data_IF_097067439127
#
_entry.id   IF_097067439127
#
_cell.length_a   1.000
_cell.length_b   1.000
_cell.length_c   1.000
_cell.angle_alpha   90.00
_cell.angle_beta   90.00
_cell.angle_gamma   90.00
#
_symmetry.space_group_name_H-M   'P 1'
#
loop_
_entity.id
_entity.type
_entity.pdbx_description
1 polymer ?
#
# COMPACT_ATOMS: atom_id res chain seq x y z
N UNK A 1 9.34 -46.62 15.69
CA UNK A 1 9.18 -45.77 14.47
C UNK A 1 8.39 -44.35 15.06
N UNK A 2 8.69 -43.49 15.10
CA UNK A 2 8.38 -42.05 15.62
C UNK A 2 7.75 -41.25 14.46
N UNK A 3 6.13 -41.83 14.03
CA UNK A 3 5.60 -40.70 13.10
C UNK A 3 6.06 -38.96 13.58
N UNK A 4 6.52 -38.47 13.35
CA UNK A 4 6.59 -36.78 13.25
C UNK A 4 5.35 -36.48 12.21
N UNK A 5 4.29 -36.35 12.93
CA UNK A 5 3.23 -35.38 12.22
C UNK A 5 3.69 -34.29 11.57
N UNK A 6 3.90 -34.43 9.90
CA UNK A 6 4.49 -32.89 9.45
C UNK A 6 3.13 -32.31 9.62
N UNK A 7 2.96 -31.16 9.95
CA UNK A 7 1.90 -29.98 9.90
C UNK A 7 2.53 -29.53 8.67
N UNK A 8 1.51 -29.53 7.64
CA UNK A 8 1.83 -28.79 6.69
C UNK A 8 2.41 -27.52 6.96
N UNK A 9 3.35 -26.97 6.13
CA UNK A 9 3.86 -25.55 6.52
C UNK A 9 2.65 -24.64 5.72
N UNK A 10 2.24 -23.49 6.85
CA UNK A 10 1.41 -22.38 6.81
C UNK A 10 2.35 -21.45 5.43
N UNK A 11 1.30 -21.90 4.26
CA UNK A 11 1.57 -20.75 3.16
C UNK A 11 1.12 -19.38 3.36
N UNK A 12 2.03 -18.71 4.02
CA UNK A 12 1.65 -16.99 4.54
C UNK A 12 1.14 -16.30 2.85
N UNK A 13 1.63 -16.67 1.84
CA UNK A 13 1.46 -15.86 0.53
C UNK A 13 -0.11 -15.96 0.32
N UNK A 14 -0.63 -17.58 0.07
CA UNK A 14 -1.92 -17.65 0.07
C UNK A 14 -2.88 -17.17 1.05
N UNK A 15 -2.45 -17.23 2.06
CA UNK A 15 -3.19 -16.57 3.44
C UNK A 15 -3.76 -14.95 3.06
N UNK A 16 -2.54 -14.71 3.24
CA UNK A 16 -3.06 -13.19 3.03
C UNK A 16 -3.52 -12.69 1.52
N UNK A 17 -2.76 -13.35 0.41
CA UNK A 17 -4.08 -12.93 -0.81
C UNK A 17 -5.50 -13.18 -0.50
N UNK A 18 -5.42 -14.72 -0.08
CA UNK A 18 -7.27 -15.02 -0.01
C UNK A 18 -8.17 -13.75 0.54
N UNK A 19 -7.22 -13.45 2.12
CA UNK A 19 -8.07 -12.35 2.98
C UNK A 19 -8.20 -11.35 2.06
N UNK A 20 -7.20 -10.20 1.12
CA UNK A 20 -7.45 -9.49 0.21
C UNK A 20 -8.59 -9.96 -0.85
N UNK A 21 -8.51 -10.90 -1.69
CA UNK A 21 -9.70 -11.43 -2.06
C UNK A 21 -10.72 -11.40 -1.80
N UNK A 22 -10.80 -11.94 -0.49
CA UNK A 22 -12.46 -11.78 0.05
C UNK A 22 -12.83 -10.27 0.72
N UNK A 23 -11.37 -9.54 0.84
CA UNK A 23 -12.10 -8.05 0.61
C UNK A 23 -12.43 -7.33 0.32
N UNK A 24 -11.51 -7.95 -1.29
CA UNK A 24 -12.66 -6.89 -2.95
C UNK A 24 -13.52 -7.48 -2.97
N UNK A 25 -13.62 -8.81 -2.59
CA UNK A 25 -15.61 -9.44 -2.88
C UNK A 25 -16.83 -9.12 -1.81
N UNK A 26 -16.30 -8.61 -0.79
CA UNK A 26 -17.26 -8.68 0.20
C UNK A 26 -18.47 -7.33 -0.52
N UNK A 27 -18.56 -7.31 -1.39
CA UNK A 27 -19.39 -6.26 -1.72
C UNK A 27 -19.92 -6.41 -2.87
N UNK A 28 -21.19 -7.67 -2.74
CA UNK A 28 -21.34 -7.91 -4.51
C UNK A 28 -21.93 -6.94 -5.74
N UNK A 29 -21.18 -6.54 -6.47
CA UNK A 29 -21.94 -5.53 -7.63
C UNK A 29 -20.81 -4.23 -7.60
N UNK A 30 -20.19 -4.06 -6.45
CA UNK A 30 -19.18 -2.87 -6.57
C UNK A 30 -18.13 -2.92 -5.55
N UNK A 31 -17.18 -4.53 -6.52
CA UNK A 31 -16.43 -4.86 -5.57
C UNK A 31 -14.59 -3.84 -6.18
N UNK A 32 -14.40 -3.25 -4.95
CA UNK A 32 -13.56 -2.06 -4.70
C UNK A 32 -12.23 -2.47 -3.74
N UNK A 33 -11.22 -1.72 -3.68
CA UNK A 33 -9.63 -1.90 -3.05
C UNK A 33 -10.64 -1.69 -1.55
N UNK A 34 -10.12 -2.33 -0.92
CA UNK A 34 -10.33 -2.18 0.82
C UNK A 34 -10.34 -1.04 1.66
N UNK A 35 -8.83 -0.14 1.06
CA UNK A 35 -8.77 0.87 1.73
C UNK A 35 -9.14 2.12 0.82
N UNK A 36 -10.24 1.78 -0.07
CA UNK A 36 -11.07 2.98 -0.52
C UNK A 36 -12.52 2.96 -0.27
N UNK A 37 -13.26 1.58 0.62
CA UNK A 37 -14.61 1.91 0.92
C UNK A 37 -14.96 2.69 2.00
N UNK A 38 -13.97 3.51 2.97
CA UNK A 38 -14.98 3.94 3.97
C UNK A 38 -14.59 5.38 4.03
N UNK A 39 -14.29 6.28 3.56
CA UNK A 39 -14.06 7.65 3.18
C UNK A 39 -13.09 8.31 3.79
N UNK A 40 -12.79 7.39 4.83
CA UNK A 40 -11.92 7.92 6.03
C UNK A 40 -10.78 7.90 5.49
N UNK A 41 -10.23 9.35 6.67
CA UNK A 41 -8.61 9.12 6.10
C UNK A 41 -7.95 7.76 6.01
N UNK A 42 -6.94 7.76 5.60
CA UNK A 42 -5.75 6.73 5.20
C UNK A 42 -5.16 7.15 5.99
N UNK A 43 -4.34 6.68 7.10
CA UNK A 43 -3.18 6.45 7.52
C UNK A 43 -2.46 4.94 7.43
N UNK A 44 -0.84 5.42 7.25
CA UNK A 44 -0.02 4.05 7.04
C UNK A 44 0.09 3.50 8.26
N UNK A 45 0.07 2.82 8.50
CA UNK A 45 -0.25 1.47 9.80
C UNK A 45 1.61 1.93 10.46
N UNK A 46 1.07 2.29 11.53
CA UNK A 46 2.30 2.28 12.54
C UNK A 46 2.57 1.29 13.73
N UNK A 47 3.87 1.02 13.91
CA UNK A 47 4.30 0.16 15.14
C UNK A 47 4.25 0.63 16.88
N UNK A 48 3.22 0.46 17.29
CA UNK A 48 3.09 1.10 18.94
C UNK A 48 4.14 1.68 19.67
N UNK A 49 5.49 0.79 19.61
CA UNK A 49 6.36 0.73 20.39
C UNK A 49 7.20 1.16 19.24
N UNK A 50 7.83 0.63 18.58
CA UNK A 50 8.89 1.28 17.87
C UNK A 50 8.89 2.92 16.87
N UNK A 51 7.09 3.41 16.94
CA UNK A 51 6.79 4.44 15.80
C UNK A 51 7.58 4.16 14.66
N UNK A 52 7.72 2.73 14.02
CA UNK A 52 8.34 2.92 12.79
C UNK A 52 6.90 2.18 12.16
N UNK A 53 6.69 3.19 10.77
CA UNK A 53 5.95 2.48 9.71
C UNK A 53 5.89 1.29 9.22
N UNK A 54 4.89 0.59 8.93
CA UNK A 54 4.59 -0.41 8.61
C UNK A 54 4.84 -0.12 6.75
N UNK A 55 5.35 -1.33 5.76
CA UNK A 55 5.93 -1.08 4.63
C UNK A 55 5.58 -2.28 3.93
N UNK A 56 5.45 -2.32 2.61
CA UNK A 56 5.15 -3.45 1.34
C UNK A 56 3.67 -4.08 2.00
N UNK A 57 3.83 -5.20 1.91
CA UNK A 57 2.68 -6.05 2.28
C UNK A 57 2.26 -6.21 3.40
N UNK A 58 3.01 -5.65 4.37
CA UNK A 58 2.39 -5.62 5.70
C UNK A 58 1.35 -4.29 5.65
N UNK A 59 1.88 -2.95 4.97
CA UNK A 59 1.04 -2.02 5.13
C UNK A 59 -0.30 -2.34 4.41
N UNK A 60 -0.58 -3.02 3.41
CA UNK A 60 -1.59 -3.89 2.66
C UNK A 60 -2.36 -4.31 3.55
N UNK A 61 -1.96 -5.16 4.10
CA UNK A 61 -2.81 -6.57 5.20
C UNK A 61 -3.46 -5.59 6.31
N UNK A 62 -2.45 -4.97 6.50
CA UNK A 62 -2.95 -4.27 7.83
C UNK A 62 -4.39 -3.10 7.53
N UNK A 63 -4.25 -2.31 6.31
CA UNK A 63 -5.40 -1.80 5.79
C UNK A 63 -6.46 -2.65 5.62
N UNK A 64 -6.03 -3.72 4.85
CA UNK A 64 -7.48 -4.65 4.74
C UNK A 64 -8.43 -5.12 6.52
N UNK A 65 -7.12 -5.49 7.14
CA UNK A 65 -7.51 -5.93 8.54
C UNK A 65 -8.53 -4.70 8.90
N UNK A 66 -7.79 -3.39 9.48
CA UNK A 66 -8.62 -2.19 9.47
C UNK A 66 -9.72 -2.37 9.01
N UNK A 67 -10.17 -1.92 7.63
CA UNK A 67 -11.32 -1.59 7.02
C UNK A 67 -12.14 -2.90 7.12
N UNK A 68 -12.23 -4.45 7.14
CA UNK A 68 -13.11 -5.69 7.87
C UNK A 68 -13.29 -5.46 9.29
N UNK A 69 -12.41 -4.55 10.18
CA UNK A 69 -12.83 -4.74 11.80
C UNK A 69 -13.16 -3.61 11.99
N UNK A 70 -13.40 -2.20 11.31
CA UNK A 70 -13.72 -0.80 11.26
C UNK A 70 -12.70 -0.21 12.20
N UNK A 71 -11.27 -0.59 12.46
CA UNK A 71 -10.31 -0.22 13.43
C UNK A 71 -10.32 1.79 12.63
N UNK A 72 -10.17 2.20 13.55
CA UNK A 72 -9.68 4.13 13.11
C UNK A 72 -8.41 4.07 13.38
N UNK A 73 -7.96 3.50 14.14
CA UNK A 73 -6.19 4.52 14.53
C UNK A 73 -5.40 3.04 13.82
N UNK A 74 -4.50 3.13 13.02
CA UNK A 74 -3.23 2.98 12.25
C UNK A 74 -2.38 2.18 13.18
N UNK A 75 -2.51 2.27 14.71
CA UNK A 75 -1.71 1.58 15.76
C UNK A 75 -1.97 0.25 15.84
N UNK A 76 -0.44 -0.29 15.44
CA UNK A 76 -0.48 -1.98 16.08
C UNK A 76 1.15 -2.54 16.58
N UNK A 77 0.71 -3.26 17.29
CA UNK A 77 1.70 -3.93 18.06
C UNK A 77 1.67 -5.30 18.48
N UNK A 78 3.15 -6.09 18.49
CA UNK A 78 2.39 -7.51 18.94
C UNK A 78 2.66 -7.66 20.33
N UNK A 79 2.11 -8.40 21.03
CA UNK A 79 1.44 -8.98 22.15
C UNK A 79 2.49 -8.78 23.02
N UNK A 80 3.44 -8.87 22.94
CA UNK A 80 4.96 -8.73 24.26
C UNK A 80 5.08 -6.94 24.28
N UNK A 81 5.07 -6.26 22.69
CA UNK A 81 5.00 -4.67 22.84
C UNK A 81 4.23 -3.75 23.42
N UNK A 82 2.54 -4.39 23.58
CA UNK A 82 1.99 -3.93 24.27
C UNK A 82 2.11 -3.92 25.52
N UNK A 83 2.27 -5.56 25.95
CA UNK A 83 2.56 -5.84 27.72
C UNK A 83 3.82 -4.96 27.80
N UNK A 84 5.08 -4.43 27.31
CA UNK A 84 5.93 -3.60 27.27
C UNK A 84 5.66 -2.27 27.38
N UNK A 85 3.92 -1.64 26.66
CA UNK A 85 3.66 -0.51 26.58
C UNK A 85 2.95 -0.22 28.34
N UNK A 86 2.68 -1.30 29.06
CA UNK A 86 1.82 -1.42 29.92
C UNK A 86 0.65 -1.76 29.40
N UNK A 87 -0.01 -2.79 28.78
CA UNK A 87 -1.03 -2.67 28.13
C UNK A 87 -1.15 -3.80 28.14
N UNK A 88 -2.89 -4.51 27.76
CA UNK A 88 -2.91 -5.96 27.98
C UNK A 88 -3.82 -6.13 26.91
N UNK A 89 -3.78 -6.93 25.94
CA UNK A 89 -4.63 -7.41 24.41
C UNK A 89 -5.57 -7.93 25.28
N UNK A 90 -6.95 -7.80 24.49
CA UNK A 90 -8.46 -8.36 24.98
C UNK A 90 -8.49 -9.66 24.75
N UNK A 91 -9.09 -10.59 25.78
CA UNK A 91 -9.04 -11.69 25.55
C UNK A 91 -10.48 -12.26 24.43
N UNK A 92 -9.79 -12.74 23.70
CA UNK A 92 -10.84 -13.43 22.17
C UNK A 92 -10.12 -12.35 20.76
N UNK A 93 -9.36 -11.19 21.33
CA UNK A 93 -8.80 -10.57 20.20
C UNK A 93 -7.74 -11.89 18.61
N UNK A 94 -8.34 -11.06 17.89
CA UNK A 94 -7.40 -11.73 16.52
C UNK A 94 -6.42 -11.17 16.09
N UNK A 95 -4.95 -11.61 16.02
CA UNK A 95 -3.80 -10.85 15.63
C UNK A 95 -4.01 -11.07 13.81
N UNK A 96 -3.07 -9.59 13.59
CA UNK A 96 -2.98 -9.75 12.35
C UNK A 96 -1.43 -10.02 11.70
N UNK A 97 -1.45 -10.97 10.72
CA UNK A 97 0.13 -11.19 10.35
C UNK A 97 0.87 -10.13 9.41
N UNK A 98 2.13 -9.78 10.31
CA UNK A 98 3.28 -9.59 9.44
C UNK A 98 4.15 -9.56 9.40
N UNK A 99 4.84 -9.83 7.85
CA UNK A 99 6.15 -10.41 7.73
C UNK A 99 7.28 -9.23 7.13
N UNK A 100 8.82 -9.85 8.02
CA UNK A 100 9.78 -9.28 8.34
C UNK A 100 10.61 -9.93 7.71
N UNK A 101 11.27 -9.61 6.48
CA UNK A 101 12.50 -10.06 6.37
C UNK A 101 13.73 -9.50 6.78
N UNK A 102 14.50 -10.83 7.56
CA UNK A 102 16.11 -10.80 7.76
C UNK A 102 16.96 -11.12 6.69
N UNK A 103 18.00 -9.93 6.41
CA UNK A 103 19.20 -10.37 5.80
C UNK A 103 20.44 -10.81 6.67
N UNK A 104 20.72 -11.86 5.99
CA UNK A 104 21.80 -12.54 6.88
C UNK A 104 23.26 -12.52 5.32
N UNK A 105 24.05 -12.37 6.32
CA UNK A 105 25.62 -12.52 5.31
C UNK A 105 25.87 -14.38 5.40
N UNK A 106 25.82 -14.34 4.13
CA UNK A 106 26.06 -16.33 3.85
C UNK A 106 27.06 -16.46 2.90
N UNK A 107 27.88 -17.65 3.00
CA UNK A 107 28.89 -17.56 2.12
C UNK A 107 28.60 -17.53 0.57
N UNK A 108 28.58 -16.87 -0.30
CA UNK A 108 28.24 -16.95 -1.82
C UNK A 108 27.86 -18.26 -2.63
N UNK A 109 27.81 -19.31 -2.31
CA UNK A 109 27.54 -20.67 -2.55
C UNK A 109 26.56 -20.83 -2.25
N UNK A 110 25.56 -20.34 -1.24
CA UNK A 110 24.60 -19.94 -0.33
C UNK A 110 23.57 -19.18 -0.42
N UNK A 111 24.25 -18.04 -0.92
CA UNK A 111 23.38 -17.03 -1.20
C UNK A 111 22.05 -17.02 -2.30
N UNK A 112 21.38 -16.53 -1.88
CA UNK A 112 19.85 -16.01 -2.77
C UNK A 112 20.12 -14.75 -3.93
N UNK A 113 21.31 -14.00 -3.42
CA UNK A 113 21.67 -12.63 -3.90
C UNK A 113 22.97 -12.28 -3.66
N UNK A 114 24.04 -11.49 -3.85
CA UNK A 114 24.94 -10.78 -3.52
C UNK A 114 25.65 -11.30 -2.16
N UNK A 115 25.82 -12.53 -1.85
CA UNK A 115 26.14 -12.85 -0.59
C UNK A 115 25.13 -13.23 0.29
N UNK A 116 23.84 -12.89 0.20
CA UNK A 116 22.92 -12.64 1.33
C UNK A 116 22.03 -13.28 1.19
N UNK A 117 21.29 -13.94 2.51
CA UNK A 117 20.30 -14.71 2.32
C UNK A 117 19.19 -14.34 3.41
N UNK A 118 18.04 -13.89 2.81
CA UNK A 118 16.36 -13.57 3.46
C UNK A 118 15.96 -14.46 3.67
N UNK A 119 15.57 -14.60 5.12
CA UNK A 119 14.36 -15.03 5.85
C UNK A 119 13.37 -14.51 6.25
N UNK A 120 12.20 -14.91 5.44
CA UNK A 120 10.97 -14.00 6.39
C UNK A 120 10.75 -14.75 7.32
N UNK A 121 10.33 -13.68 8.36
CA UNK A 121 10.06 -13.84 9.80
C UNK A 121 8.63 -13.23 10.10
N UNK A 122 7.71 -13.98 10.59
CA UNK A 122 6.13 -13.93 10.26
C UNK A 122 6.59 -13.43 11.98
N UNK A 123 5.73 -12.46 12.17
CA UNK A 123 4.84 -11.47 13.74
C UNK A 123 3.47 -11.43 13.54
N UNK A 124 2.70 -11.20 14.81
CA UNK A 124 1.67 -10.90 15.32
C UNK A 124 1.30 -10.03 15.80
N UNK A 125 0.49 -9.29 15.10
CA UNK A 125 0.30 -7.73 15.93
C UNK A 125 -1.13 -7.74 16.13
N UNK A 126 -1.54 -6.75 16.69
CA UNK A 126 -3.15 -6.79 17.49
C UNK A 126 -3.29 -4.93 17.25
N UNK A 127 -4.65 -4.41 16.73
CA UNK A 127 -4.47 -3.31 16.69
C UNK A 127 -4.82 -2.45 18.43
N UNK A 128 -4.58 -1.35 18.29
CA UNK A 128 -4.63 -0.84 19.60
C UNK A 128 -6.60 -1.09 19.99
N UNK A 129 -7.50 -0.61 18.89
CA UNK A 129 -8.94 -0.80 19.72
C UNK A 129 -9.33 -2.30 20.34
N UNK A 130 -7.86 -3.12 19.78
CA UNK A 130 -8.26 -4.85 20.87
C UNK A 130 -7.46 -4.82 21.97
N UNK A 131 -7.08 -3.47 22.69
CA UNK A 131 -6.31 -3.68 23.86
C UNK A 131 -6.87 -2.55 25.09
N UNK A 132 -6.74 -3.23 26.02
CA UNK A 132 -6.88 -1.95 27.56
C UNK A 132 -5.33 -1.96 27.95
N UNK A 133 -5.52 -0.39 28.58
CA UNK A 133 -4.58 -0.15 29.31
C UNK A 133 -4.11 1.26 28.47
N UNK A 134 -4.02 1.02 27.19
CA UNK A 134 -3.04 1.99 26.31
C UNK A 134 -4.12 3.16 26.02
N UNK A 135 -3.67 4.29 26.28
CA UNK A 135 -4.70 5.74 25.47
C UNK A 135 -3.71 6.33 24.03
N UNK A 136 -4.57 5.84 23.59
CA UNK A 136 -4.20 6.09 22.11
C UNK A 136 -4.22 7.66 21.66
N UNK A 137 -3.14 8.01 21.46
CA UNK A 137 -2.49 9.33 21.66
C UNK A 137 -3.79 10.54 20.38
N UNK A 138 -4.36 9.66 19.48
CA UNK A 138 -5.15 10.40 18.73
C UNK A 138 -4.39 10.02 17.29
N UNK A 139 -4.56 11.12 16.25
CA UNK A 139 -4.04 11.40 15.07
C UNK A 139 -3.72 13.06 14.93
N UNK A 140 -3.02 13.44 15.05
CA UNK A 140 -3.26 14.99 14.36
C UNK A 140 -4.52 15.54 13.58
N UNK A 141 -4.79 16.69 14.09
CA UNK A 141 -6.10 16.98 13.34
C UNK A 141 -5.72 16.85 11.62
N UNK A 142 -7.06 16.47 11.06
CA UNK A 142 -6.72 16.60 9.62
C UNK A 142 -6.33 17.70 9.06
N UNK A 143 -5.59 18.19 8.14
CA UNK A 143 -4.97 19.18 7.72
C UNK A 143 -6.44 19.67 7.24
N UNK A 144 -6.85 21.07 6.93
CA UNK A 144 -7.88 21.45 6.11
C UNK A 144 -7.72 21.09 4.49
N UNK A 145 -8.66 21.59 3.86
CA UNK A 145 -8.69 20.99 1.97
C UNK A 145 -7.50 21.82 1.78
N UNK A 146 -7.42 23.06 1.77
CA UNK A 146 -6.28 24.17 1.38
C UNK A 146 -4.61 23.78 1.54
N UNK A 147 -4.87 23.40 3.18
CA UNK A 147 -3.74 22.56 3.41
C UNK A 147 -3.17 21.21 2.81
N UNK A 148 -3.74 20.65 2.42
CA UNK A 148 -3.90 19.15 1.96
C UNK A 148 -3.39 19.24 0.76
N UNK A 149 -3.70 20.33 0.01
CA UNK A 149 -4.04 20.07 -1.66
C UNK A 149 -2.60 20.85 -1.86
N UNK A 150 -2.17 22.03 -1.01
CA UNK A 150 -0.58 22.32 -0.58
C UNK A 150 0.30 21.51 -0.38
N UNK A 151 0.09 20.58 0.44
CA UNK A 151 0.94 19.56 1.10
C UNK A 151 1.13 18.25 -0.18
N UNK A 152 -0.18 18.05 -1.46
CA UNK A 152 0.28 17.55 -2.18
C UNK A 152 1.65 18.14 -3.54
N UNK A 153 0.68 19.25 -3.47
CA UNK A 153 1.17 20.48 -4.64
C UNK A 153 2.79 20.05 -4.59
N UNK A 154 2.90 20.64 -2.95
CA UNK A 154 4.43 21.44 -2.78
C UNK A 154 5.50 19.56 -3.31
N UNK A 155 4.83 18.51 -2.69
CA UNK A 155 5.05 16.86 -2.86
C UNK A 155 5.87 16.71 -4.30
N UNK A 156 5.07 17.16 -5.16
CA UNK A 156 4.81 16.71 -6.67
C UNK A 156 5.64 17.71 -7.32
N UNK A 157 5.75 18.65 -6.84
CA UNK A 157 6.47 19.91 -7.75
C UNK A 157 8.31 19.47 -7.11
N UNK A 158 8.48 18.88 -5.94
CA UNK A 158 9.37 18.68 -5.73
C UNK A 158 10.44 17.55 -6.30
N UNK A 159 9.65 16.48 -6.92
CA UNK A 159 9.76 15.25 -7.42
C UNK A 159 10.39 15.69 -8.92
N UNK A 160 9.98 16.77 -9.58
CA UNK A 160 10.39 17.80 -10.77
C UNK A 160 10.03 16.59 -12.23
N UNK A 161 8.75 15.86 -11.98
CA UNK A 161 7.82 15.31 -13.01
C UNK A 161 7.94 16.07 -14.24
N UNK A 162 8.01 16.00 -15.63
CA UNK A 162 7.54 16.64 -16.84
C UNK A 162 6.22 16.26 -16.84
N UNK A 163 4.84 17.52 -16.31
CA UNK A 163 3.60 17.44 -16.29
C UNK A 163 3.18 17.98 -17.16
N UNK A 164 2.30 17.33 -18.63
CA UNK A 164 1.05 17.94 -19.28
C UNK A 164 0.09 18.36 -19.05
N UNK A 165 -0.40 19.39 -19.56
CA UNK A 165 -2.16 19.34 -19.39
C UNK A 165 -2.60 19.09 -20.70
N UNK A 166 -3.99 18.99 -20.87
CA UNK A 166 -4.83 18.66 -22.40
C UNK A 166 -5.40 17.52 -22.55
N UNK A 167 -5.81 17.44 -23.13
CA UNK A 167 -6.78 16.00 -23.59
C UNK A 167 -7.90 15.36 -22.82
N UNK A 168 -7.65 14.81 -22.17
CA UNK A 168 -9.34 13.73 -21.59
C UNK A 168 -8.76 12.15 -20.59
N UNK A 169 -7.01 12.28 -20.82
CA UNK A 169 -7.25 11.02 -20.26
C UNK A 169 -5.70 11.59 -19.45
N UNK A 170 -5.67 10.95 -18.28
CA UNK A 170 -4.05 10.58 -17.37
C UNK A 170 -3.35 9.29 -17.57
N UNK A 171 -2.27 9.65 -17.93
CA UNK A 171 -1.52 8.32 -17.90
C UNK A 171 0.36 8.95 -17.64
N UNK A 172 1.15 7.79 -17.94
CA UNK A 172 2.46 8.35 -17.72
C UNK A 172 3.20 7.84 -19.25
N UNK A 173 3.73 8.33 -19.89
CA UNK A 173 4.13 8.10 -21.72
C UNK A 173 5.70 7.60 -21.05
N UNK A 174 5.98 6.29 -21.38
CA UNK A 174 7.53 5.98 -20.85
C UNK A 174 8.71 6.68 -22.31
N UNK A 175 7.78 6.43 -23.20
CA UNK A 175 8.85 7.06 -24.19
C UNK A 175 9.37 8.78 -24.71
N UNK A 176 8.39 9.39 -23.71
CA UNK A 176 8.82 10.74 -23.42
C UNK A 176 9.43 11.29 -22.28
N UNK A 177 8.83 10.20 -21.05
CA UNK A 177 9.37 10.28 -19.93
C UNK A 177 8.50 11.44 -19.10
N UNK A 178 7.15 11.67 -19.79
CA UNK A 178 5.86 12.97 -19.21
C UNK A 178 4.50 12.15 -18.40
N UNK A 179 4.41 13.14 -17.66
CA UNK A 179 2.95 12.35 -17.18
C UNK A 179 2.16 13.64 -18.42
N UNK A 180 0.81 13.08 -18.82
CA UNK A 180 0.20 13.47 -19.48
C UNK A 180 -1.22 13.47 -18.02
N UNK A 181 -1.80 14.92 -18.27
CA UNK A 181 -2.85 14.85 -17.31
C UNK A 181 -4.17 15.39 -18.40
N UNK A 182 -5.20 15.20 -17.75
CA UNK A 182 -6.73 15.87 -18.66
C UNK A 182 -6.62 17.24 -18.26
N UNK A 183 -7.25 18.21 -18.92
CA UNK A 183 -7.74 19.40 -17.97
C UNK A 183 -7.97 19.42 -17.25
N UNK A 184 -8.15 19.94 -16.14
CA UNK A 184 -8.33 20.50 -14.63
C UNK A 184 -10.16 20.59 -14.83
N UNK A 185 -10.34 21.38 -15.58
CA UNK A 185 -12.00 20.82 -15.91
C UNK A 185 -13.09 20.61 -15.73
N UNK A 186 -12.48 18.73 -16.05
CA UNK A 186 -12.77 17.68 -16.50
C UNK A 186 -12.63 16.29 -15.50
N UNK A 187 -12.02 17.04 -14.07
CA UNK A 187 -12.12 16.51 -12.60
C UNK A 187 -13.29 17.18 -11.88
N UNK A 188 -14.40 15.98 -11.66
CA UNK A 188 -15.53 16.23 -10.38
C UNK A 188 -15.23 15.62 -9.11
N UNK A 189 -15.76 16.47 -8.23
CA UNK A 189 -16.14 15.80 -6.86
C UNK A 189 -16.84 14.83 -6.95
N UNK A 190 -16.85 14.49 -5.56
CA UNK A 190 -18.08 13.02 -5.00
C UNK A 190 -18.00 13.37 -3.42
N UNK A 191 -19.31 12.51 -3.34
CA UNK A 191 -19.90 12.80 -1.91
C UNK A 191 -18.46 12.35 -1.30
N UNK A 192 -17.70 12.52 -1.15
CA UNK A 192 -16.44 12.29 -0.09
C UNK A 192 -15.32 12.93 -0.38
N UNK A 193 -15.17 13.22 -1.77
CA UNK A 193 -13.76 13.59 -2.65
C UNK A 193 -13.86 15.04 -3.07
N UNK A 194 -13.25 16.16 -3.02
CA UNK A 194 -13.63 17.62 -3.45
C UNK A 194 -12.37 17.19 -5.16
N UNK A 195 -12.91 18.00 -5.72
CA UNK A 195 -12.35 18.22 -7.07
C UNK A 195 -10.73 18.08 -7.52
N UNK A 196 -10.46 19.00 -6.43
CA UNK A 196 -9.24 18.96 -6.71
C UNK A 196 -8.18 17.67 -5.93
N UNK A 197 -9.15 17.25 -4.88
CA UNK A 197 -7.98 15.81 -4.16
C UNK A 197 -8.75 14.92 -5.35
N UNK A 198 -9.45 14.78 -6.18
CA UNK A 198 -9.48 13.83 -7.05
C UNK A 198 -8.44 13.91 -8.47
N UNK A 199 -8.32 15.05 -8.28
CA UNK A 199 -7.15 15.46 -9.57
C UNK A 199 -5.83 15.01 -9.01
N UNK A 200 -5.29 15.37 -8.08
CA UNK A 200 -3.97 14.91 -7.17
C UNK A 200 -4.16 13.53 -6.86
N UNK A 201 -5.06 13.14 -6.47
CA UNK A 201 -5.15 11.10 -6.25
C UNK A 201 -4.74 10.79 -8.02
N UNK A 202 -5.15 11.05 -9.27
CA UNK A 202 -4.47 10.58 -10.09
C UNK A 202 -3.55 11.58 -10.18
N UNK A 203 -2.86 12.32 -10.52
CA UNK A 203 -1.85 12.62 -10.28
C UNK A 203 -0.55 11.78 -9.25
N UNK A 204 -0.91 11.41 -8.65
CA UNK A 204 -0.51 10.65 -7.40
C UNK A 204 -0.35 9.42 -8.36
N UNK A 205 -1.30 9.18 -8.84
CA UNK A 205 -0.83 7.22 -9.32
C UNK A 205 -0.30 7.14 -10.40
N UNK A 206 0.14 8.50 -11.44
CA UNK A 206 0.20 8.73 -12.68
C UNK A 206 2.35 9.11 -12.36
N UNK A 207 2.06 9.57 -11.03
CA UNK A 207 3.36 9.71 -10.61
C UNK A 207 4.24 8.42 -10.05
N UNK A 208 3.50 7.79 -9.41
CA UNK A 208 3.81 6.06 -9.31
C UNK A 208 4.15 5.10 -10.54
N UNK A 209 3.26 5.33 -11.31
CA UNK A 209 3.72 4.84 -12.62
C UNK A 209 5.29 5.81 -13.43
N UNK A 210 5.35 6.86 -13.00
CA UNK A 210 6.69 8.05 -13.26
C UNK A 210 7.95 7.22 -12.74
N UNK A 211 7.64 6.64 -11.86
CA UNK A 211 8.91 6.11 -11.03
C UNK A 211 9.55 4.59 -11.86
N UNK A 212 8.64 4.35 -12.96
CA UNK A 212 9.24 2.69 -13.26
C UNK A 212 10.27 3.31 -14.46
N UNK A 213 10.38 4.14 -14.47
CA UNK A 213 11.70 4.79 -15.46
C UNK A 213 12.97 3.88 -15.24
N UNK A 214 14.00 3.39 -16.28
CA UNK A 214 14.95 2.93 -15.63
C UNK A 214 16.12 4.07 -14.90
N UNK A 215 16.03 5.06 -15.16
CA UNK A 215 16.94 6.69 -13.66
C UNK A 215 15.86 6.79 -12.97
N UNK A 216 14.84 6.07 -12.27
CA UNK A 216 14.63 5.91 -11.02
C UNK A 216 14.67 4.52 -10.63
N UNK A 217 13.22 3.81 -10.84
CA UNK A 217 13.16 2.38 -9.68
C UNK A 217 13.32 1.19 -10.66
N UNK A 218 13.63 1.71 -12.01
CA UNK A 218 14.32 0.74 -13.06
C UNK A 218 13.18 -0.78 -13.06
N UNK A 219 12.08 -0.43 -13.04
CA UNK A 219 10.74 -1.48 -12.55
C UNK A 219 10.25 -1.85 -14.15
N UNK A 220 10.68 -3.00 -14.52
CA UNK A 220 10.16 -4.32 -15.03
C UNK A 220 9.32 -5.13 -14.85
N UNK A 221 8.04 -5.09 -15.33
CA UNK A 221 7.21 -6.34 -14.38
C UNK A 221 7.46 -7.83 -15.58
N UNK A 222 7.63 -6.95 -16.31
CA UNK A 222 7.25 -8.24 -18.00
C UNK A 222 7.78 -9.37 -17.86
N UNK A 223 9.07 -9.60 -17.45
CA UNK A 223 9.45 -10.78 -17.25
C UNK A 223 9.05 -11.56 -16.30
N UNK A 224 8.55 -11.17 -15.26
CA UNK A 224 7.92 -12.03 -13.97
C UNK A 224 6.63 -12.71 -14.55
N UNK A 225 5.74 -11.44 -14.92
CA UNK A 225 4.15 -11.86 -14.66
C UNK A 225 3.79 -11.89 -16.48
N UNK A 226 4.71 -11.56 -17.88
CA UNK A 226 4.30 -11.72 -18.79
C UNK A 226 3.34 -11.12 -19.19
N UNK A 227 1.95 -11.73 -19.86
CA UNK A 227 0.92 -10.78 -20.45
C UNK A 227 -0.04 -10.28 -19.14
N UNK A 228 0.47 -10.31 -18.01
CA UNK A 228 -0.41 -9.85 -16.96
C UNK A 228 0.46 -9.03 -16.22
N UNK A 229 1.93 -8.23 -17.18
CA UNK A 229 2.74 -7.29 -16.19
C UNK A 229 1.55 -5.75 -16.31
N UNK A 230 0.72 -5.47 -17.20
CA UNK A 230 0.31 -4.18 -17.46
C UNK A 230 -0.49 -4.26 -15.71
N UNK A 231 -1.37 -5.20 -15.58
CA UNK A 231 -2.23 -5.56 -14.30
C UNK A 231 -1.45 -5.68 -13.16
N UNK A 232 -0.19 -6.16 -13.14
CA UNK A 232 0.52 -6.09 -12.19
C UNK A 232 0.89 -4.59 -11.71
N UNK A 233 1.25 -3.53 -12.78
CA UNK A 233 1.71 -2.55 -13.05
C UNK A 233 0.75 -1.57 -12.52
N UNK A 234 -0.40 -1.47 -12.78
CA UNK A 234 -1.60 -0.99 -11.89
C UNK A 234 -1.58 -1.17 -10.92
N UNK A 235 -1.80 -2.74 -10.37
CA UNK A 235 -1.24 -2.70 -9.18
C UNK A 235 -0.56 -2.04 -7.95
N UNK A 236 0.71 -1.73 -8.76
CA UNK A 236 2.09 -1.10 -7.87
C UNK A 236 1.04 0.21 -7.88
N UNK A 237 0.96 0.65 -9.37
CA UNK A 237 0.01 2.24 -9.03
C UNK A 237 -0.69 2.78 -8.18
N UNK A 238 -1.72 1.80 -8.10
CA UNK A 238 -3.02 1.70 -7.12
C UNK A 238 -2.15 1.70 -5.81
N UNK A 239 -2.08 0.72 -5.35
CA UNK A 239 -0.98 0.71 -3.82
C UNK A 239 -0.08 2.11 -3.52
N UNK A 240 0.83 2.50 -4.54
CA UNK A 240 1.36 3.44 -4.35
C UNK A 240 0.70 5.03 -4.57
N UNK A 241 0.01 5.35 -5.39
CA UNK A 241 -1.13 6.29 -4.87
C UNK A 241 -1.57 6.27 -3.68
N UNK A 242 -2.31 4.91 -3.18
CA UNK A 242 -3.06 5.10 -1.48
C UNK A 242 -2.07 5.41 -0.72
N UNK A 243 -0.63 4.70 -0.79
CA UNK A 243 0.51 5.23 0.36
C UNK A 243 0.53 6.84 -0.09
N UNK A 244 0.86 7.60 -0.71
CA UNK A 244 0.95 8.90 -1.50
C UNK A 244 -0.17 9.70 -0.86
N UNK A 245 -1.47 9.45 -1.14
CA UNK A 245 -2.39 10.44 -0.56
C UNK A 245 -2.52 10.19 0.88
N UNK A 246 -2.23 8.76 1.68
CA UNK A 246 -2.60 9.06 3.19
C UNK A 246 -1.03 9.84 3.88
N UNK A 247 0.48 10.07 2.81
CA UNK A 247 1.22 10.90 2.96
C UNK A 247 0.86 12.01 2.94
N UNK A 248 -0.07 12.53 2.13
CA UNK A 248 0.02 14.07 1.90
C UNK A 248 -1.67 14.16 2.47
N UNK A 249 -2.10 13.42 2.67
CA UNK A 249 -3.54 13.65 3.27
C UNK A 249 -4.84 13.84 2.33
N UNK A 250 -4.28 13.62 1.02
CA UNK A 250 -5.17 13.74 -0.22
C UNK A 250 -6.14 12.65 0.06
N UNK A 251 -7.88 12.67 0.07
CA UNK A 251 -8.53 12.03 -0.01
C UNK A 251 -8.64 10.90 -0.94
N UNK A 252 -8.82 9.57 -1.23
CA UNK A 252 -8.87 8.95 -2.38
C UNK A 252 -10.12 8.23 -2.07
N UNK A 253 -11.17 8.12 -3.50
CA UNK A 253 -11.93 7.23 -3.21
C UNK A 253 -12.23 6.80 -4.91
N UNK A 254 -12.82 5.73 -5.24
CA UNK A 254 -13.37 4.97 -5.91
C UNK A 254 -13.60 5.49 -7.46
N UNK A 255 -12.64 5.53 -8.14
CA UNK A 255 -13.31 5.97 -9.86
C UNK A 255 -13.85 5.16 -10.55
N UNK A 256 -14.69 5.36 -11.28
CA UNK A 256 -15.58 4.83 -11.85
C UNK A 256 -15.31 3.68 -12.94
N UNK A 257 -13.66 4.40 -13.50
CA UNK A 257 -13.01 3.70 -14.10
C UNK A 257 -12.37 2.30 -13.64
N UNK A 258 -12.71 1.74 -12.24
CA UNK A 258 -11.56 0.96 -11.83
C UNK A 258 -12.17 -0.29 -11.92
N UNK A 259 -13.43 -0.75 -12.30
CA UNK A 259 -14.27 -2.08 -12.53
C UNK A 259 -13.49 -2.95 -13.50
N UNK A 260 -12.82 -2.39 -14.36
CA UNK A 260 -12.37 -3.43 -15.29
C UNK A 260 -10.69 -3.87 -14.74
N UNK A 261 -10.26 -2.92 -13.86
CA UNK A 261 -8.92 -3.36 -13.22
C UNK A 261 -8.95 -3.86 -12.13
N UNK A 262 -9.88 -3.91 -11.67
CA UNK A 262 -10.41 -5.00 -10.25
C UNK A 262 -10.68 -6.29 -10.74
N UNK A 263 -10.94 -6.35 -11.95
CA UNK A 263 -11.44 -7.82 -12.86
C UNK A 263 -10.14 -8.34 -12.57
N UNK A 264 -8.80 -7.40 -13.31
CA UNK A 264 -8.01 -8.00 -13.72
C UNK A 264 -7.14 -8.33 -12.89
N UNK A 265 -7.12 -7.63 -11.50
CA UNK A 265 -6.08 -7.62 -10.23
C UNK A 265 -6.78 -8.81 -9.44
N UNK A 266 -8.03 -8.85 -9.55
CA UNK A 266 -8.51 -10.32 -8.85
C UNK A 266 -8.06 -12.03 -9.41
N UNK A 267 -8.12 -11.93 -11.15
CA UNK A 267 -7.17 -13.07 -11.77
C UNK A 267 -6.03 -12.85 -11.73
N UNK A 268 -5.32 -11.54 -11.48
CA UNK A 268 -3.51 -11.69 -10.91
C UNK A 268 -3.16 -12.69 -10.11
N UNK A 269 -4.30 -12.07 -8.70
CA UNK A 269 -4.00 -12.92 -7.60
C UNK A 269 -4.39 -13.89 -7.08
N UNK A 270 -5.29 -14.67 -8.12
CA UNK A 270 -5.77 -16.08 -7.97
C UNK A 270 -5.20 -16.79 -8.84
N UNK A 271 -4.58 -16.25 -9.48
CA UNK A 271 -3.31 -16.67 -10.91
C UNK A 271 -1.88 -16.84 -9.80
N UNK A 272 -1.57 -16.39 -9.13
CA UNK A 272 -0.38 -16.06 -8.03
C UNK A 272 -0.44 -15.64 -6.79
N UNK A 273 -0.52 -16.21 -6.12
CA UNK A 273 -0.43 -15.60 -4.41
C UNK A 273 0.23 -14.73 -4.03
N UNK A 274 1.71 -14.73 -5.03
CA UNK A 274 2.96 -13.61 -4.10
C UNK A 274 2.44 -12.30 -5.47
N UNK A 275 1.82 -12.49 -6.21
CA UNK A 275 1.45 -11.12 -7.22
C UNK A 275 1.60 -9.87 -6.22
N UNK A 276 0.37 -9.83 -5.18
CA UNK A 276 0.39 -9.25 -4.24
C UNK A 276 1.72 -8.36 -3.43
N UNK A 277 2.47 -9.38 -3.17
CA UNK A 277 3.73 -9.04 -2.54
C UNK A 277 4.51 -8.04 -3.25
N UNK A 278 5.02 -8.31 -4.21
CA UNK A 278 5.88 -8.23 -5.43
C UNK A 278 5.06 -6.52 -5.58
N UNK A 279 3.83 -6.50 -6.03
CA UNK A 279 3.04 -5.19 -6.49
C UNK A 279 3.36 -4.22 -4.74
N UNK A 280 3.29 -4.73 -3.92
CA UNK A 280 3.64 -3.68 -2.52
C UNK A 280 4.31 -3.60 -2.45
N UNK A 281 5.40 -4.68 -2.55
CA UNK A 281 7.23 -3.89 -2.32
C UNK A 281 7.51 -2.80 -3.19
N UNK A 282 7.20 -3.11 -4.80
CA UNK A 282 7.56 -1.91 -5.78
C UNK A 282 6.64 -0.74 -5.54
N UNK A 283 5.95 -0.47 -4.98
CA UNK A 283 5.13 0.59 -4.57
C UNK A 283 5.63 1.21 -3.37
N UNK A 284 6.09 0.26 -2.71
CA UNK A 284 6.60 1.07 -1.14
C UNK A 284 7.99 1.56 -1.65
N UNK A 285 8.89 0.75 -2.64
CA UNK A 285 9.99 1.45 -3.56
C UNK A 285 9.90 2.55 -3.78
N UNK A 286 8.78 2.99 -4.49
CA UNK A 286 8.49 3.93 -5.49
C UNK A 286 8.04 5.20 -4.57
N UNK A 287 7.37 4.99 -3.56
CA UNK A 287 7.10 5.80 -2.27
C UNK A 287 8.00 6.50 -1.61
N UNK A 288 8.80 5.49 -1.23
CA UNK A 288 10.35 5.58 -0.75
C UNK A 288 11.56 6.34 -1.68
N UNK A 289 11.57 6.35 -2.87
CA UNK A 289 12.34 6.87 -3.70
C UNK A 289 11.89 8.82 -3.88
N UNK A 290 10.44 8.92 -4.12
CA UNK A 290 9.39 10.03 -3.98
C UNK A 290 9.57 10.87 -2.96
N UNK A 291 10.16 10.16 -1.61
CA UNK A 291 9.72 10.95 -0.60
C UNK A 291 11.30 11.60 -0.78
N UNK A 292 12.21 10.86 -1.04
CA UNK A 292 14.10 10.97 -0.85
C UNK A 292 13.78 12.35 -1.76
N UNK A 293 13.36 12.52 -2.53
CA UNK A 293 13.25 13.72 -3.31
C UNK A 293 13.33 15.05 -2.86
N UNK A 294 11.94 14.71 -1.12
CA UNK A 294 11.47 15.92 -0.31
C UNK A 294 12.43 16.94 0.46
N UNK A 295 13.55 16.17 0.55
CA UNK A 295 14.94 16.95 1.30
C UNK A 295 15.99 17.29 0.13
N UNK A 296 15.41 17.62 -0.72
CA UNK A 296 16.75 18.02 -1.61
C UNK A 296 16.72 19.37 -2.21
N UNK A 297 15.61 20.29 -1.71
CA UNK A 297 15.45 22.17 -1.82
C UNK A 297 16.25 22.82 -1.05
#
# INVERSE_FOLDING_TARGET
MSNRNHTPKRDLYAEITANLIKAIEADPGKPQMPWRRSGRPLWIPENASSKATYSGINTVNLWVAAELRGFSSPLWATYRQWSELGAQVIKGSKSELVIFYKEFDVDPEVADDNGKRRVARASRVFNVAEVEGFEDPGRPERLGPIERIEKADRFITSCRADIRHGGERAFYAPSSDQIQMPDETLFCGTDTMTRDEGYYAVLLHELTHWTAHTSRCDRDLSGRFGKQAYAAEELVAEIGAAMLCAETGVTQDTRVDHAQYIANWLQLLKDDSKAIFTAAAKASQAVAWLKAKQGTS
#
